data_IF_976144410362
#
_entry.id   IF_976144410362
#
_cell.length_a   1.000
_cell.length_b   1.000
_cell.length_c   1.000
_cell.angle_alpha   90.00
_cell.angle_beta   90.00
_cell.angle_gamma   90.00
#
_symmetry.space_group_name_H-M   'P 1'
#
loop_
_entity.id
_entity.type
_entity.pdbx_description
1 polymer ?
#
# COMPACT_ATOMS: atom_id res chain seq x y z
N UNK A 1 1.72 -8.71 0.15
CA UNK A 1 0.74 -7.75 0.07
C UNK A 1 0.96 -6.43 -1.14
N UNK A 2 0.70 -5.96 -1.97
CA UNK A 2 0.53 -4.70 -2.80
C UNK A 2 0.47 -3.44 -2.32
N UNK A 3 1.22 -3.04 -1.58
CA UNK A 3 1.18 -1.12 -0.90
C UNK A 3 0.98 -0.14 -2.28
N UNK A 4 1.43 -0.07 -3.18
CA UNK A 4 0.85 1.01 -4.21
C UNK A 4 0.31 0.54 -5.64
N UNK A 5 -0.60 1.27 -6.21
CA UNK A 5 -1.28 0.99 -7.03
C UNK A 5 -0.64 1.38 -8.35
N UNK A 6 0.58 1.04 -9.37
CA UNK A 6 1.11 1.56 -9.98
C UNK A 6 0.40 1.58 -11.50
N UNK A 7 0.56 2.63 -12.19
CA UNK A 7 -0.11 2.37 -13.74
C UNK A 7 0.47 1.16 -15.07
N UNK A 8 1.61 0.23 -14.53
CA UNK A 8 2.14 -0.94 -14.80
C UNK A 8 0.88 -1.75 -14.32
N UNK A 9 1.19 -1.79 -12.98
CA UNK A 9 0.50 -2.87 -12.01
C UNK A 9 -1.14 -2.65 -12.64
N UNK A 10 -1.53 -1.56 -12.81
CA UNK A 10 -3.62 -1.66 -13.03
C UNK A 10 -3.47 -2.27 -14.77
N UNK A 11 -2.36 -1.63 -15.63
CA UNK A 11 -2.66 -2.28 -16.77
C UNK A 11 -2.44 -3.49 -16.82
N UNK A 12 -1.31 -4.58 -15.83
CA UNK A 12 -1.83 -5.60 -16.03
C UNK A 12 -3.01 -6.60 -15.22
N UNK A 13 -3.66 -5.58 -14.29
CA UNK A 13 -4.79 -6.38 -13.29
C UNK A 13 -6.07 -6.11 -14.79
N UNK A 14 -5.43 -4.94 -15.66
CA UNK A 14 -6.63 -5.26 -16.62
C UNK A 14 -6.74 -6.06 -17.74
N UNK A 15 -5.52 -6.75 -18.35
CA UNK A 15 -5.26 -7.62 -18.91
C UNK A 15 -6.41 -8.40 -19.13
N UNK A 16 -6.78 -9.22 -19.96
CA UNK A 16 -7.40 -10.56 -20.29
C UNK A 16 -6.36 -11.96 -19.63
N UNK A 17 -7.55 -12.90 -19.26
CA UNK A 17 -7.20 -14.27 -18.59
C UNK A 17 -7.80 -14.98 -19.19
N UNK A 18 -7.06 -15.98 -19.02
CA UNK A 18 -8.42 -17.47 -18.42
C UNK A 18 -9.24 -17.35 -17.71
N UNK A 19 -10.40 -17.18 -18.51
CA UNK A 19 -11.57 -17.49 -17.74
C UNK A 19 -10.86 -19.15 -16.94
N UNK A 20 -11.65 -18.73 -15.81
CA UNK A 20 -12.26 -18.16 -14.92
C UNK A 20 -11.46 -16.99 -13.91
N UNK A 21 -11.21 -15.33 -14.44
CA UNK A 21 -11.11 -14.36 -13.32
C UNK A 21 -12.12 -14.01 -12.08
N UNK A 22 -11.30 -14.29 -10.90
CA UNK A 22 -12.48 -14.11 -9.79
C UNK A 22 -11.99 -12.34 -9.00
N UNK A 23 -12.66 -11.79 -8.59
CA UNK A 23 -12.84 -10.61 -8.11
C UNK A 23 -13.51 -10.79 -6.61
N UNK A 24 -12.92 -10.93 -5.68
CA UNK A 24 -13.31 -11.04 -4.20
C UNK A 24 -13.44 -8.89 -3.44
N UNK A 25 -14.13 -8.73 -2.87
CA UNK A 25 -14.02 -7.40 -2.10
C UNK A 25 -14.73 -7.61 -0.78
N UNK A 26 -14.04 -6.99 0.28
CA UNK A 26 -14.73 -7.51 1.67
C UNK A 26 -14.30 -5.86 2.25
N UNK A 27 -15.27 -5.23 3.18
CA UNK A 27 -14.94 -4.48 4.11
C UNK A 27 -14.20 -5.35 5.07
N UNK A 28 -13.30 -4.65 5.33
CA UNK A 28 -12.37 -5.04 6.56
C UNK A 28 -12.32 -3.81 8.00
N UNK A 29 -11.64 -4.28 9.42
CA UNK A 29 -12.08 -3.41 10.24
C UNK A 29 -10.40 -2.93 10.66
N UNK A 30 -9.70 -1.94 10.91
CA UNK A 30 -8.61 -1.71 11.45
C UNK A 30 -7.94 -1.99 12.75
N UNK A 31 -9.51 -2.43 13.37
CA UNK A 31 -8.93 -2.39 15.20
C UNK A 31 -9.65 -3.62 15.68
N UNK A 32 -9.32 -4.53 17.22
CA UNK A 32 -10.17 -5.16 17.73
C UNK A 32 -11.15 -4.44 18.16
N UNK A 33 -12.14 -5.11 18.41
CA UNK A 33 -12.62 -6.87 18.51
C UNK A 33 -12.95 -6.78 16.99
N UNK A 34 -13.68 -5.81 16.26
CA UNK A 34 -14.17 -5.86 14.73
C UNK A 34 -13.35 -6.68 14.02
N UNK A 35 -12.17 -6.57 13.70
CA UNK A 35 -11.15 -7.46 12.68
C UNK A 35 -11.41 -8.70 13.23
N UNK A 36 -11.56 -9.47 14.09
CA UNK A 36 -11.98 -10.51 14.30
C UNK A 36 -12.92 -11.56 13.14
N UNK A 37 -14.14 -10.95 12.84
CA UNK A 37 -14.79 -11.69 12.11
C UNK A 37 -14.02 -11.33 10.27
N UNK A 38 -13.31 -10.81 10.32
CA UNK A 38 -12.79 -10.29 8.79
C UNK A 38 -12.11 -12.27 8.28
N UNK A 39 -11.45 -12.73 8.85
CA UNK A 39 -10.78 -13.52 7.90
C UNK A 39 -12.24 -15.28 8.07
N UNK A 40 -13.06 -14.86 8.70
CA UNK A 40 -14.17 -15.77 8.67
C UNK A 40 -14.98 -15.21 7.54
N UNK A 41 -14.93 -14.10 7.15
CA UNK A 41 -15.86 -13.52 6.52
C UNK A 41 -15.14 -13.75 4.95
N UNK A 42 -13.96 -13.34 5.06
CA UNK A 42 -13.21 -13.86 3.73
C UNK A 42 -13.63 -15.04 3.13
N UNK A 43 -13.53 -15.98 4.22
CA UNK A 43 -13.25 -17.60 4.24
C UNK A 43 -14.80 -18.06 3.40
N UNK A 44 -15.73 -17.22 3.81
CA UNK A 44 -17.38 -17.70 2.97
C UNK A 44 -17.40 -16.92 1.96
N UNK A 45 -16.65 -15.77 1.62
CA UNK A 45 -16.38 -15.50 0.24
C UNK A 45 -15.75 -16.27 -0.97
N UNK A 46 -14.85 -16.78 0.10
CA UNK A 46 -14.02 -18.04 -1.14
C UNK A 46 -14.94 -18.95 -1.65
N UNK A 47 -15.82 -19.56 -0.35
CA UNK A 47 -16.78 -20.66 -0.29
C UNK A 47 -17.54 -20.36 -2.07
N UNK A 48 -18.12 -18.79 -1.21
CA UNK A 48 -19.76 -18.66 -2.51
C UNK A 48 -18.75 -18.29 -3.74
N UNK A 49 -17.24 -18.04 -4.16
CA UNK A 49 -16.93 -17.99 -5.14
C UNK A 49 -16.44 -19.58 -5.68
N UNK A 50 -16.72 -20.37 -4.86
CA UNK A 50 -16.08 -21.99 -5.20
C UNK A 50 -17.85 -22.17 -5.72
N UNK A 51 -18.71 -21.89 -5.24
CA UNK A 51 -20.05 -22.13 -5.29
C UNK A 51 -20.46 -21.48 -7.07
N UNK A 52 -19.95 -20.25 -7.37
CA UNK A 52 -20.59 -19.89 -8.63
C UNK A 52 -19.54 -20.11 -9.32
N UNK A 53 -18.52 -21.00 -9.07
CA UNK A 53 -17.34 -21.72 -10.43
C UNK A 53 -18.09 -23.03 -10.81
N UNK A 54 -18.62 -23.83 -9.48
CA UNK A 54 -19.46 -25.24 -9.74
C UNK A 54 -20.22 -25.15 -10.68
N UNK A 55 -21.34 -23.68 -10.43
CA UNK A 55 -22.37 -23.79 -11.51
C UNK A 55 -21.96 -22.84 -12.24
N UNK A 56 -21.38 -23.22 -13.06
CA UNK A 56 -21.06 -22.18 -14.32
C UNK A 56 -20.27 -23.22 -15.19
N UNK A 57 -21.17 -23.91 -16.63
CA UNK A 57 -20.58 -25.06 -17.65
C UNK A 57 -18.88 -24.59 -17.67
N UNK A 58 -19.26 -23.22 -18.13
CA UNK A 58 -17.75 -22.86 -18.90
C UNK A 58 -16.55 -23.43 -18.14
N UNK A 59 -16.76 -23.86 -16.47
CA UNK A 59 -15.57 -23.71 -16.00
C UNK A 59 -15.53 -25.05 -15.49
N UNK A 60 -14.30 -25.79 -16.13
CA UNK A 60 -13.71 -27.33 -16.09
C UNK A 60 -13.66 -27.43 -14.29
N UNK A 61 -14.03 -28.48 -13.77
CA UNK A 61 -13.13 -29.09 -11.78
C UNK A 61 -11.83 -28.37 -12.01
N UNK A 62 -10.86 -28.52 -12.71
CA UNK A 62 -9.23 -28.20 -12.68
C UNK A 62 -8.93 -26.82 -12.75
N UNK A 63 -10.04 -25.68 -13.42
CA UNK A 63 -9.71 -24.95 -13.72
C UNK A 63 -10.30 -24.30 -12.23
N UNK A 64 -11.97 -24.64 -11.71
CA UNK A 64 -11.92 -24.08 -10.43
C UNK A 64 -10.76 -24.36 -9.37
N UNK A 65 -10.62 -25.80 -9.09
CA UNK A 65 -9.79 -26.08 -7.90
C UNK A 65 -8.49 -25.70 -7.98
N UNK A 66 -7.89 -24.91 -8.89
CA UNK A 66 -6.81 -24.22 -9.08
C UNK A 66 -7.19 -22.84 -8.29
N UNK A 67 -8.42 -22.40 -8.99
CA UNK A 67 -8.47 -20.68 -8.59
C UNK A 67 -8.97 -20.27 -7.48
N UNK A 68 -10.22 -21.64 -6.57
CA UNK A 68 -9.76 -21.73 -5.64
C UNK A 68 -8.75 -21.84 -4.24
N UNK A 69 -7.68 -22.72 -4.66
CA UNK A 69 -6.70 -22.67 -4.31
C UNK A 69 -5.98 -21.56 -4.43
N UNK A 70 -5.92 -20.67 -5.37
CA UNK A 70 -5.09 -19.27 -5.56
C UNK A 70 -5.83 -18.29 -4.34
N UNK A 71 -6.95 -18.34 -4.81
CA UNK A 71 -8.12 -17.64 -3.39
C UNK A 71 -7.68 -17.63 -1.58
N UNK A 72 -7.61 -19.28 -1.50
CA UNK A 72 -6.99 -19.35 -0.84
C UNK A 72 -5.67 -19.04 0.20
N UNK A 73 -4.46 -19.19 -0.80
CA UNK A 73 -3.21 -18.72 -0.46
C UNK A 73 -3.31 -17.09 -0.27
N UNK A 74 -3.69 -16.41 -1.10
CA UNK A 74 -4.15 -15.15 -1.07
C UNK A 74 -4.84 -14.34 0.44
N UNK A 75 -5.84 -15.39 0.60
CA UNK A 75 -6.46 -14.91 2.29
C UNK A 75 -5.37 -15.20 2.94
N UNK A 76 -4.37 -16.77 3.06
CA UNK A 76 -3.63 -16.98 4.09
C UNK A 76 -2.34 -16.07 4.24
N UNK A 77 -2.56 -15.38 2.95
CA UNK A 77 -1.10 -14.61 2.99
C UNK A 77 -1.38 -13.00 3.97
N UNK A 78 -2.55 -13.02 4.44
CA UNK A 78 -2.76 -11.82 4.81
C UNK A 78 -2.81 -11.64 6.51
N UNK A 79 -1.66 -10.82 6.61
CA UNK A 79 -1.54 -9.98 7.86
C UNK A 79 -2.68 -9.68 8.65
N UNK A 80 -3.11 -10.25 9.25
CA UNK A 80 -4.56 -9.22 10.45
C UNK A 80 -3.65 -8.42 10.81
N UNK A 81 -2.64 -8.07 11.36
CA UNK A 81 -2.04 -6.73 12.04
C UNK A 81 -2.15 -5.36 10.61
N UNK A 82 -2.29 -5.65 9.60
CA UNK A 82 -2.14 -4.99 8.72
C UNK A 82 -3.53 -4.29 7.82
N UNK A 83 -4.62 -5.18 9.09
CA UNK A 83 -6.17 -4.90 7.77
C UNK A 83 -6.08 -3.12 8.32
N UNK A 84 -6.89 -3.00 7.22
CA UNK A 84 -7.52 -1.31 6.29
C UNK A 84 -9.02 -1.50 6.21
N UNK A 85 -9.84 -0.90 5.70
CA UNK A 85 -11.11 -0.27 5.75
C UNK A 85 -11.42 -0.97 4.81
N UNK A 86 -10.90 -2.21 3.63
CA UNK A 86 -10.89 -2.99 2.78
C UNK A 86 -10.18 -3.66 2.29
N UNK A 87 -10.63 -5.06 1.44
CA UNK A 87 -9.63 -6.22 1.21
C UNK A 87 -10.15 -6.23 -0.35
N UNK A 88 -9.73 -6.53 -1.22
CA UNK A 88 -9.58 -6.60 -3.06
C UNK A 88 -8.57 -7.78 -3.02
N UNK A 89 -9.02 -9.09 -3.46
CA UNK A 89 -8.46 -10.06 -3.60
C UNK A 89 -9.04 -10.50 -4.96
N UNK A 90 -8.25 -10.80 -5.93
CA UNK A 90 -8.41 -11.22 -7.41
C UNK A 90 -7.59 -12.55 -7.44
N UNK A 91 -7.93 -13.62 -8.09
CA UNK A 91 -7.81 -14.52 -8.74
C UNK A 91 -7.79 -15.69 -9.83
N UNK A 92 -7.17 -15.89 -10.70
CA UNK A 92 -7.41 -16.49 -11.88
C UNK A 92 -5.91 -17.90 -11.69
N UNK A 93 -6.59 -18.58 -13.12
CA UNK A 93 -5.23 -20.07 -12.70
C UNK A 93 -4.01 -19.63 -12.95
N UNK A 94 -2.98 -20.06 -11.89
CA UNK A 94 -1.76 -19.89 -11.67
C UNK A 94 -1.54 -18.34 -10.69
N UNK A 95 -2.23 -17.47 -10.84
CA UNK A 95 -1.91 -16.06 -10.40
C UNK A 95 -3.10 -16.20 -9.00
N UNK A 96 -2.45 -15.06 -8.21
CA UNK A 96 -3.67 -14.38 -7.24
C UNK A 96 -2.85 -12.82 -6.89
N UNK A 97 -3.60 -12.15 -6.30
CA UNK A 97 -3.16 -10.83 -5.70
C UNK A 97 -3.82 -10.41 -4.66
N UNK A 98 -3.26 -9.96 -3.75
CA UNK A 98 -4.51 -9.26 -2.41
C UNK A 98 -4.31 -7.74 -2.23
N UNK A 99 -4.77 -7.29 -1.66
CA UNK A 99 -4.70 -5.38 -1.63
C UNK A 99 -5.49 -5.06 -0.67
N UNK A 100 -5.14 -4.62 0.74
CA UNK A 100 -5.63 -3.92 1.70
C UNK A 100 -5.31 -2.55 1.12
N UNK A 101 -6.81 -1.91 1.53
CA UNK A 101 -7.54 -0.36 0.73
C UNK A 101 -7.79 0.08 2.29
N UNK A 102 -7.16 1.54 2.26
CA UNK A 102 -7.31 2.60 2.68
C UNK A 102 -9.02 3.01 2.63
N UNK A 103 -9.75 2.26 2.22
CA UNK A 103 -11.46 2.93 2.05
C UNK A 103 -12.38 1.64 2.26
N UNK A 104 -13.54 1.74 2.25
CA UNK A 104 -14.70 0.51 2.62
C UNK A 104 -14.87 -0.07 0.92
N UNK A 105 -15.32 -0.91 1.09
CA UNK A 105 -15.48 -1.67 -0.30
C UNK A 105 -16.66 -2.25 -0.18
N UNK A 106 -17.65 -2.25 -1.01
CA UNK A 106 -18.78 -3.30 -1.17
C UNK A 106 -18.72 -4.87 -1.08
N UNK A 107 -19.14 -5.61 -0.34
CA UNK A 107 -18.93 -6.87 -0.36
C UNK A 107 -19.54 -7.96 -1.42
N UNK A 108 -18.40 -8.14 -1.99
CA UNK A 108 -19.10 -8.96 -3.48
C UNK A 108 -18.39 -10.26 -3.71
N UNK A 109 -18.56 -11.01 -4.70
CA UNK A 109 -17.80 -12.20 -5.51
C UNK A 109 -18.25 -11.42 -6.87
N UNK A 110 -17.12 -11.57 -7.79
CA UNK A 110 -17.23 -11.24 -8.98
C UNK A 110 -16.58 -12.24 -9.75
N UNK A 111 -17.35 -13.46 -10.71
CA UNK A 111 -16.50 -13.86 -12.14
C UNK A 111 -16.73 -13.63 -13.41
N UNK A 112 -15.53 -13.10 -14.12
CA UNK A 112 -15.39 -12.56 -15.57
C UNK A 112 -14.30 -12.91 -16.01
N UNK A 113 -13.84 -12.43 -17.14
CA UNK A 113 -12.91 -12.70 -18.34
C UNK A 113 -11.46 -11.70 -17.48
N UNK A 114 -11.82 -10.80 -16.95
CA UNK A 114 -10.87 -9.70 -16.54
C UNK A 114 -11.31 -9.16 -14.88
N UNK A 115 -10.19 -9.08 -14.32
CA UNK A 115 -10.32 -8.49 -12.46
C UNK A 115 -11.06 -7.19 -12.72
N UNK A 116 -12.11 -6.97 -11.13
CA UNK A 116 -12.77 -6.08 -11.11
C UNK A 116 -12.08 -5.31 -10.53
N UNK A 117 -11.20 -4.04 -11.34
CA UNK A 117 -10.42 -2.84 -10.60
C UNK A 117 -10.88 -2.14 -10.44
N UNK A 118 -12.57 -1.95 -10.13
CA UNK A 118 -12.97 -0.16 -10.27
C UNK A 118 -13.17 0.05 -8.23
N UNK A 119 -12.88 -1.01 -7.59
CA UNK A 119 -12.68 -0.65 -5.93
C UNK A 119 -11.82 -0.26 -5.73
N UNK A 120 -10.51 -1.11 -6.20
CA UNK A 120 -8.82 -0.92 -6.31
C UNK A 120 -8.80 0.73 -6.59
N UNK A 121 -8.89 1.12 -7.64
CA UNK A 121 -8.86 2.37 -8.37
C UNK A 121 -9.35 3.44 -7.56
N UNK A 122 -10.99 3.31 -7.39
CA UNK A 122 -11.35 4.31 -6.03
C UNK A 122 -10.65 4.43 -4.90
N UNK A 123 -10.53 3.32 -4.17
CA UNK A 123 -9.84 3.34 -3.50
C UNK A 123 -8.08 4.19 -3.08
N UNK A 124 -7.49 4.02 -4.79
CA UNK A 124 -6.08 4.86 -4.89
C UNK A 124 -6.62 5.89 -5.39
N UNK A 125 -7.56 6.93 -5.90
CA UNK A 125 -7.58 7.71 -6.08
C UNK A 125 -8.39 8.90 -4.79
N UNK A 126 -8.51 7.81 -3.88
CA UNK A 126 -9.28 8.67 -2.64
C UNK A 126 -8.15 9.32 -1.88
N UNK A 127 -6.86 8.43 -2.15
CA UNK A 127 -5.52 8.92 -1.24
C UNK A 127 -4.98 10.60 -1.59
N UNK A 128 -5.20 11.41 -0.51
CA UNK A 128 -4.90 13.11 -0.35
C UNK A 128 -3.58 12.72 -0.54
N UNK A 129 -2.95 13.43 -1.90
CA UNK A 129 -1.53 13.77 -1.70
C UNK A 129 -1.02 14.83 -0.32
N UNK A 130 0.37 14.36 0.01
CA UNK A 130 0.62 14.93 0.96
C UNK A 130 2.11 15.29 0.97
N UNK A 131 2.58 16.55 1.72
CA UNK A 131 4.15 16.31 1.63
C UNK A 131 4.68 16.04 2.93
N UNK A 132 5.85 15.75 2.89
CA UNK A 132 6.65 15.24 3.53
C UNK A 132 7.98 16.28 3.65
N UNK A 133 8.09 16.88 4.84
CA UNK A 133 9.69 18.20 5.29
C UNK A 133 10.00 16.81 6.20
N UNK A 134 11.41 16.43 5.75
CA UNK A 134 12.00 15.69 7.04
C UNK A 134 13.93 16.92 7.08
N UNK A 135 14.01 17.17 8.06
CA UNK A 135 14.94 18.28 8.51
C UNK A 135 15.57 17.82 9.37
N UNK A 136 17.07 17.45 9.16
CA UNK A 136 18.12 17.12 9.57
C UNK A 136 18.94 18.04 10.04
N UNK A 137 20.01 18.18 10.71
CA UNK A 137 21.48 19.23 10.89
C UNK A 137 21.95 19.45 9.79
N UNK A 138 22.05 18.62 8.68
CA UNK A 138 23.16 18.62 7.62
C UNK A 138 22.09 19.06 6.58
N UNK A 139 20.99 18.16 6.60
CA UNK A 139 19.95 18.08 5.08
C UNK A 139 18.26 18.13 5.58
N UNK A 140 18.21 19.15 4.33
CA UNK A 140 16.60 19.33 4.53
C UNK A 140 15.92 18.83 2.80
N UNK A 141 15.23 17.46 3.18
CA UNK A 141 14.73 16.58 2.10
C UNK A 141 12.60 17.01 1.96
N UNK A 142 12.30 17.78 0.94
CA UNK A 142 10.89 17.23 0.24
C UNK A 142 10.84 15.66 0.07
N UNK A 143 9.45 15.81 0.47
CA UNK A 143 8.68 14.28 -0.17
C UNK A 143 7.47 14.27 -1.12
N UNK A 144 6.93 13.53 -1.85
CA UNK A 144 5.58 13.92 -2.11
C UNK A 144 4.86 12.54 -1.41
N UNK A 145 3.90 12.70 -1.12
CA UNK A 145 3.58 11.64 -0.75
C UNK A 145 1.60 11.33 -0.87
N UNK A 146 1.65 10.02 -1.51
CA UNK A 146 0.09 9.42 -2.18
C UNK A 146 0.00 8.11 -0.92
N UNK A 147 -1.02 8.16 0.47
CA UNK A 147 -1.26 6.94 1.12
C UNK A 147 0.11 6.50 1.51
N UNK A 148 0.62 5.08 1.18
CA UNK A 148 1.90 4.60 1.63
C UNK A 148 3.15 5.24 0.92
N UNK A 149 2.86 5.43 -0.40
CA UNK A 149 4.05 5.83 -1.05
C UNK A 149 4.53 7.06 -1.03
N UNK A 150 5.84 7.78 -0.79
CA UNK A 150 6.65 8.76 -0.81
C UNK A 150 7.54 8.56 -1.28
N UNK A 151 8.03 9.61 -2.45
CA UNK A 151 9.04 9.43 -3.27
C UNK A 151 9.58 11.16 -2.93
N UNK A 152 11.31 11.08 -2.85
CA UNK A 152 11.76 12.34 -2.88
C UNK A 152 11.62 12.88 -3.61
N UNK A 153 11.14 14.51 -3.59
CA UNK A 153 10.93 15.29 -4.56
C UNK A 153 12.68 16.09 -4.30
N UNK A 154 13.08 16.44 -5.90
CA UNK A 154 14.30 17.31 -6.10
C UNK A 154 14.29 18.27 -6.73
N UNK A 155 12.38 18.94 -6.81
CA UNK A 155 11.95 20.41 -7.17
C UNK A 155 12.49 21.55 -5.83
N UNK A 156 12.22 22.55 -6.36
CA UNK A 156 11.79 23.85 -5.46
C UNK A 156 13.04 23.81 -4.64
N UNK A 157 13.95 23.70 -5.05
CA UNK A 157 15.84 23.88 -4.37
C UNK A 157 16.04 22.41 -3.46
N UNK A 158 15.03 21.65 -3.33
CA UNK A 158 15.51 20.37 -2.50
C UNK A 158 16.05 19.26 -2.96
N UNK A 159 16.70 18.54 -2.54
CA UNK A 159 17.47 19.06 -1.23
C UNK A 159 18.25 19.73 -0.93
N UNK A 160 17.80 20.71 0.14
CA UNK A 160 19.07 21.33 0.82
C UNK A 160 20.07 20.73 1.38
N UNK A 161 21.36 20.79 1.63
CA UNK A 161 22.40 20.37 2.44
C UNK A 161 23.29 21.42 2.97
N UNK A 162 23.74 21.51 3.83
CA UNK A 162 25.12 21.95 4.46
C UNK A 162 26.10 21.05 5.12
N UNK A 163 27.64 21.53 5.25
CA UNK A 163 28.26 21.28 5.65
C UNK A 163 28.18 21.22 7.35
N UNK A 164 28.24 20.16 8.21
CA UNK A 164 28.41 20.03 9.60
C UNK A 164 29.99 20.52 9.93
N UNK A 165 29.99 21.95 10.97
CA UNK A 165 31.71 22.01 11.06
C UNK A 165 31.72 21.38 11.91
N UNK A 166 33.05 20.76 12.24
CA UNK A 166 34.02 20.14 13.25
C UNK A 166 33.17 20.25 14.89
N UNK A 167 32.40 19.21 15.11
CA UNK A 167 31.66 18.96 16.32
C UNK A 167 32.68 19.10 17.25
N UNK A 168 34.06 18.63 17.72
CA UNK A 168 34.94 18.72 18.14
C UNK A 168 35.57 20.52 18.19
N UNK A 169 35.46 21.40 17.76
CA UNK A 169 35.60 22.73 18.08
C UNK A 169 35.86 22.99 19.85
N UNK A 170 35.46 22.86 20.42
CA UNK A 170 35.01 23.02 21.51
C UNK A 170 36.73 22.30 22.59
N UNK A 171 36.62 21.10 22.03
CA UNK A 171 37.90 20.08 22.39
C UNK A 171 38.92 20.69 21.64
N UNK A 172 39.36 21.31 20.83
CA UNK A 172 40.53 21.60 20.24
C UNK A 172 40.93 22.96 20.72
N UNK A 173 39.58 24.06 21.21
CA UNK A 173 40.29 25.38 21.58
C UNK A 173 39.96 25.52 22.97
N UNK A 174 41.31 25.94 24.24
CA UNK A 174 41.09 25.94 25.76
C UNK A 174 40.73 27.61 25.75
N UNK A 175 39.75 28.13 25.28
CA UNK A 175 39.48 29.37 25.18
C UNK A 175 37.54 29.19 25.39
N UNK A 176 36.95 29.74 26.32
CA UNK A 176 35.52 29.34 26.56
C UNK A 176 34.88 30.93 26.28
N UNK A 177 34.77 30.90 24.67
CA UNK A 177 33.69 32.00 24.25
C UNK A 177 33.77 31.58 22.82
N UNK A 178 33.19 30.47 22.24
CA UNK A 178 32.62 29.79 21.59
C UNK A 178 30.83 30.21 21.42
N UNK A 179 29.95 30.90 20.76
CA UNK A 179 28.28 30.65 20.55
C UNK A 179 28.09 29.23 20.21
N UNK A 180 27.26 28.67 21.18
CA UNK A 180 26.50 27.47 20.70
C UNK A 180 26.41 27.10 19.60
N UNK A 181 26.22 25.72 19.40
CA UNK A 181 25.72 25.04 18.06
C UNK A 181 24.38 25.55 17.66
N UNK A 182 23.79 26.17 18.54
CA UNK A 182 22.50 26.17 18.78
C UNK A 182 21.88 27.70 18.52
N UNK A 183 22.94 28.94 18.41
CA UNK A 183 22.92 30.05 17.74
C UNK A 183 23.26 30.82 16.68
N UNK A 184 24.07 29.52 15.37
CA UNK A 184 24.29 30.23 14.72
C UNK A 184 23.57 30.42 13.70
N UNK A 185 24.07 31.94 13.08
CA UNK A 185 23.20 32.50 11.60
C UNK A 185 23.13 31.44 10.58
N UNK A 186 24.19 30.54 10.29
CA UNK A 186 24.07 29.75 9.60
C UNK A 186 22.76 28.69 9.94
N UNK A 187 22.44 28.06 10.65
CA UNK A 187 21.33 27.22 11.18
C UNK A 187 19.98 27.82 10.53
N UNK A 188 20.28 29.67 11.24
CA UNK A 188 18.80 30.18 10.75
C UNK A 188 18.69 30.64 9.18
N UNK A 189 19.86 30.41 8.49
CA UNK A 189 19.82 30.65 7.02
C UNK A 189 19.50 29.41 6.09
N UNK A 190 20.23 28.31 6.51
CA UNK A 190 19.41 27.27 6.19
C UNK A 190 17.92 26.72 6.47
N UNK A 191 17.44 27.30 7.48
CA UNK A 191 15.79 26.92 7.42
C UNK A 191 14.88 28.33 7.49
N UNK A 192 15.54 28.81 6.49
CA UNK A 192 14.76 30.45 5.88
C UNK A 192 14.25 30.13 4.62
#
# INVERSE_FOLDING_TARGET
>A
MYSSLTPEILRGLRAQRPYPAVSLALPTHRRRPDNAQDPVRLGNLVEEAGRLLDADPAVTRERRDDVVAQLRAAAAELDPGQARDGLVVFAAPGEHQAWAVDRPVPERVVVADTFLTRNLVAADAAQRPYWVLAVAADRIALWDGQGARVVEDTAHGFPLSRGLGDLDAERKERVGDLPSTFRDEQTRQFFR
#
